data_IF_768972071009
#
_entry.id   IF_768972071009
#
_cell.length_a   1.000
_cell.length_b   1.000
_cell.length_c   1.000
_cell.angle_alpha   90.00
_cell.angle_beta   90.00
_cell.angle_gamma   90.00
#
_symmetry.space_group_name_H-M   'P 1'
#
loop_
_entity.id
_entity.type
_entity.pdbx_description
1 polymer ?
#
# COMPACT_ATOMS: atom_id res chain seq x y z
N UNK A 1 -11.25 -9.96 -49.83
CA UNK A 1 -12.07 -9.04 -48.42
C UNK A 1 -11.84 -10.25 -47.17
N UNK A 2 -11.87 -11.22 -47.54
CA UNK A 2 -11.79 -12.22 -46.16
C UNK A 2 -10.59 -12.05 -45.21
N UNK A 3 -9.72 -11.63 -45.17
CA UNK A 3 -8.38 -11.11 -44.63
C UNK A 3 -8.27 -10.21 -43.94
N UNK A 4 -9.18 -8.87 -44.66
CA UNK A 4 -8.78 -8.44 -43.92
C UNK A 4 -9.62 -8.36 -42.40
N UNK A 5 -10.66 -8.71 -42.59
CA UNK A 5 -11.71 -8.82 -41.45
C UNK A 5 -10.91 -9.61 -40.58
N UNK A 6 -10.39 -10.89 -40.84
CA UNK A 6 -9.63 -11.44 -39.92
C UNK A 6 -8.33 -10.50 -39.16
N UNK A 7 -7.68 -9.69 -40.28
CA UNK A 7 -6.26 -9.07 -39.48
C UNK A 7 -6.81 -7.91 -38.59
N UNK A 8 -8.39 -7.27 -39.29
CA UNK A 8 -8.92 -6.32 -38.04
C UNK A 8 -9.78 -6.53 -36.56
N UNK A 9 -10.16 -8.17 -36.38
CA UNK A 9 -10.48 -8.67 -35.63
C UNK A 9 -9.70 -9.33 -34.68
N UNK A 10 -8.59 -9.78 -35.10
CA UNK A 10 -7.15 -10.05 -34.20
C UNK A 10 -6.47 -8.66 -33.66
N UNK A 11 -6.09 -8.10 -34.32
CA UNK A 11 -5.96 -6.52 -34.10
C UNK A 11 -6.96 -6.18 -32.73
N UNK A 12 -7.90 -5.91 -32.98
CA UNK A 12 -8.74 -5.45 -31.76
C UNK A 12 -8.96 -6.59 -30.55
N UNK A 13 -9.17 -7.86 -31.03
CA UNK A 13 -8.71 -8.92 -29.65
C UNK A 13 -7.03 -8.62 -29.19
N UNK A 14 -6.17 -8.10 -29.65
CA UNK A 14 -5.03 -8.00 -28.50
C UNK A 14 -5.10 -6.53 -28.42
N UNK A 15 -5.75 -5.78 -28.65
CA UNK A 15 -5.68 -4.67 -27.99
C UNK A 15 -6.65 -4.66 -26.63
N UNK A 16 -7.69 -5.31 -27.04
CA UNK A 16 -8.58 -5.65 -26.07
C UNK A 16 -8.20 -6.84 -24.75
N UNK A 17 -7.56 -7.54 -25.05
CA UNK A 17 -6.71 -8.52 -24.07
C UNK A 17 -5.38 -7.33 -23.75
N UNK A 18 -4.82 -6.75 -24.26
CA UNK A 18 -3.81 -6.11 -23.55
C UNK A 18 -4.49 -4.86 -22.62
N UNK A 19 -5.80 -4.24 -23.18
CA UNK A 19 -6.39 -3.05 -21.92
C UNK A 19 -6.71 -4.11 -20.83
N UNK A 20 -7.22 -5.77 -20.82
CA UNK A 20 -8.12 -6.86 -19.77
C UNK A 20 -6.40 -6.82 -19.10
N UNK A 21 -5.52 -7.37 -19.54
CA UNK A 21 -4.27 -7.67 -18.58
C UNK A 21 -3.62 -5.97 -18.04
N UNK A 22 -3.71 -5.34 -18.24
CA UNK A 22 -3.43 -3.59 -18.18
C UNK A 22 -3.98 -3.51 -16.57
N UNK A 23 -5.34 -3.53 -16.97
CA UNK A 23 -5.90 -3.37 -15.77
C UNK A 23 -5.69 -4.34 -14.84
N UNK A 24 -6.06 -5.74 -14.77
CA UNK A 24 -6.04 -6.87 -14.09
C UNK A 24 -4.07 -6.36 -12.95
N UNK A 25 -3.12 -6.04 -14.14
CA UNK A 25 -1.85 -5.64 -13.00
C UNK A 25 -1.66 -4.34 -12.53
N UNK A 26 -2.49 -3.44 -12.92
CA UNK A 26 -2.58 -2.20 -12.11
C UNK A 26 -3.15 -2.53 -10.68
N UNK A 27 -4.32 -3.32 -10.79
CA UNK A 27 -5.02 -3.80 -9.77
C UNK A 27 -4.22 -4.47 -8.40
N UNK A 28 -3.14 -5.05 -9.02
CA UNK A 28 -2.56 -5.86 -7.78
C UNK A 28 -1.52 -4.99 -7.72
N UNK A 29 -1.14 -4.05 -8.65
CA UNK A 29 0.13 -3.49 -8.14
C UNK A 29 -0.49 -1.75 -7.81
N UNK A 30 -1.42 -1.64 -7.34
CA UNK A 30 -2.22 -0.94 -6.27
C UNK A 30 -1.92 -0.59 -4.85
N UNK A 31 -1.62 -2.33 -4.15
CA UNK A 31 -1.43 -2.33 -2.31
C UNK A 31 -0.15 -2.11 -2.63
N UNK A 32 0.71 -2.71 -3.33
CA UNK A 32 2.37 -1.84 -2.74
C UNK A 32 2.79 -0.91 -2.94
N UNK A 33 2.23 -0.46 -3.94
CA UNK A 33 2.45 1.33 -4.16
C UNK A 33 1.86 1.72 -3.00
N UNK A 34 0.48 1.47 -2.19
CA UNK A 34 -0.10 2.45 -0.88
C UNK A 34 1.10 1.84 0.04
N UNK A 35 1.85 0.45 0.44
CA UNK A 35 2.26 0.12 1.61
C UNK A 35 3.72 0.95 1.30
N UNK A 36 4.20 0.95 0.46
CA UNK A 36 5.30 1.94 0.33
C UNK A 36 5.44 3.65 0.28
N UNK A 37 4.05 4.08 -0.10
CA UNK A 37 3.31 5.35 0.50
C UNK A 37 3.54 5.76 2.15
N UNK A 38 2.87 4.45 2.56
CA UNK A 38 2.40 4.33 4.48
C UNK A 38 3.80 4.40 4.51
N UNK A 39 4.94 3.37 3.95
CA UNK A 39 6.32 2.95 4.96
C UNK A 39 7.14 4.75 4.60
N UNK A 40 6.88 5.29 3.59
CA UNK A 40 8.03 6.73 3.71
C UNK A 40 6.92 7.69 4.31
N UNK A 41 5.81 7.90 4.55
CA UNK A 41 4.99 8.76 5.12
C UNK A 41 4.77 8.76 6.39
N UNK A 42 4.64 7.53 6.61
CA UNK A 42 4.02 7.23 8.24
C UNK A 42 2.51 7.18 8.32
N UNK A 43 2.12 7.02 7.42
CA UNK A 43 0.53 6.78 7.22
C UNK A 43 0.02 5.27 7.82
N UNK A 44 -0.83 5.52 8.03
CA UNK A 44 -1.58 3.85 9.14
C UNK A 44 -0.76 3.94 9.85
N UNK A 45 -0.20 4.86 10.84
CA UNK A 45 0.57 4.70 11.71
C UNK A 45 1.67 3.51 12.03
N UNK A 46 2.58 3.38 10.36
CA UNK A 46 3.96 2.99 10.31
C UNK A 46 4.57 3.63 11.31
N UNK A 47 5.50 2.83 11.82
CA UNK A 47 6.36 3.73 12.55
C UNK A 47 7.99 4.08 11.89
N UNK A 48 8.07 5.36 11.81
CA UNK A 48 9.70 5.55 11.25
C UNK A 48 10.78 5.65 12.48
N UNK A 49 11.63 4.88 12.20
CA UNK A 49 13.25 5.16 12.93
C UNK A 49 13.97 6.30 12.57
N UNK A 50 13.78 6.97 13.85
CA UNK A 50 15.39 8.43 13.34
C UNK A 50 16.14 7.15 13.29
N UNK A 51 17.45 7.85 12.52
CA UNK A 51 19.00 7.39 12.51
C UNK A 51 19.50 8.00 12.97
N UNK A 52 19.15 9.60 13.24
CA UNK A 52 20.05 10.88 13.82
C UNK A 52 19.28 11.15 14.89
N UNK A 53 20.01 11.79 15.82
CA UNK A 53 19.12 12.21 16.95
C UNK A 53 18.61 13.76 16.09
N UNK A 54 17.53 13.67 17.10
CA UNK A 54 17.28 15.46 16.55
C UNK A 54 17.60 16.37 17.30
N UNK A 55 18.30 17.49 16.32
CA UNK A 55 18.89 18.49 16.55
C UNK A 55 17.89 20.01 17.73
N UNK A 56 16.70 19.34 17.83
CA UNK A 56 15.74 19.76 18.77
C UNK A 56 15.07 19.41 20.22
N UNK A 57 15.25 19.39 21.26
CA UNK A 57 14.47 18.77 22.38
C UNK A 57 13.33 19.77 22.41
N UNK A 58 11.66 19.14 22.17
CA UNK A 58 11.05 20.12 22.93
C UNK A 58 10.73 20.26 23.98
N UNK A 59 10.45 21.38 24.34
CA UNK A 59 10.09 21.48 25.88
C UNK A 59 8.46 21.14 26.36
N UNK A 60 8.03 19.75 26.01
CA UNK A 60 7.13 19.36 26.14
C UNK A 60 6.78 17.86 26.77
N UNK A 61 6.49 17.80 28.43
CA UNK A 61 5.88 16.99 29.46
C UNK A 61 4.91 16.38 28.55
N UNK A 62 4.85 15.01 28.15
CA UNK A 62 3.73 13.72 28.15
C UNK A 62 3.73 12.97 29.46
N UNK A 63 2.83 12.90 30.12
CA UNK A 63 1.95 12.15 30.79
C UNK A 63 1.77 10.52 30.29
N UNK A 64 2.32 9.79 30.47
CA UNK A 64 1.99 8.30 29.85
C UNK A 64 1.97 7.84 31.52
N UNK A 65 0.78 6.60 31.58
CA UNK A 65 0.66 5.46 31.97
C UNK A 65 0.98 4.57 31.69
N UNK A 66 1.60 3.95 32.17
CA UNK A 66 2.11 2.72 32.49
C UNK A 66 0.92 1.76 33.08
N UNK A 67 0.10 0.84 32.24
CA UNK A 67 -0.65 -0.32 32.43
C UNK A 67 -0.25 -1.44 32.65
N UNK A 68 -0.48 -2.60 33.92
CA UNK A 68 0.02 -3.75 33.78
C UNK A 68 -1.22 -4.52 34.51
N UNK A 69 -2.40 -3.82 34.26
CA UNK A 69 -3.75 -4.77 34.63
C UNK A 69 -3.81 -6.32 34.46
N UNK A 70 -3.78 -7.68 34.99
CA UNK A 70 -3.96 -8.78 35.05
C UNK A 70 -5.70 -8.92 35.44
N UNK A 71 -6.33 -9.58 34.63
CA UNK A 71 -7.77 -10.13 34.89
C UNK A 71 -7.47 -11.81 34.67
N UNK A 72 -8.22 -12.49 35.14
CA UNK A 72 -8.54 -14.27 35.56
C UNK A 72 -9.71 -14.56 34.57
N UNK A 73 -10.73 -13.09 33.85
CA UNK A 73 -11.40 -13.51 33.32
C UNK A 73 -10.81 -12.99 31.53
N UNK A 74 -9.96 -12.92 31.52
CA UNK A 74 -9.30 -12.34 30.01
C UNK A 74 -9.55 -13.40 28.87
N UNK A 75 -9.91 -13.75 28.33
CA UNK A 75 -10.10 -14.86 27.21
C UNK A 75 -8.15 -15.77 26.42
N UNK A 76 -7.56 -15.10 26.83
CA UNK A 76 -5.98 -15.39 26.41
C UNK A 76 -5.67 -16.65 27.09
#
# INVERSE_FOLDING_TARGET
MARNLAYRNRRLALISFIGAAGMVCASYAAVPLYEIFCQVTGYGGTTQTAEVAPDKILDRKMTIRFNADVDRKLPW
#
